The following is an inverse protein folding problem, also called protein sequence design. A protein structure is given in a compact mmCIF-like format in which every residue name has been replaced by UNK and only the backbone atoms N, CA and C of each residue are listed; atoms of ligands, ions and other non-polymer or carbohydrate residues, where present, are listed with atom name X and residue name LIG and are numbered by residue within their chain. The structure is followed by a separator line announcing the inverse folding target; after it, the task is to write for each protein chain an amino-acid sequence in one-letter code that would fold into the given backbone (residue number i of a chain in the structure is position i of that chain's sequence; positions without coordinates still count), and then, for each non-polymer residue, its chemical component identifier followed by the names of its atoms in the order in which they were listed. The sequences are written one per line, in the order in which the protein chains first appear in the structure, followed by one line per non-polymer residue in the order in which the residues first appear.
data_IF_218343273643
#
_entry.id   IF_218343273643
#
_cell.length_a   1.000
_cell.length_b   1.000
_cell.length_c   1.000
_cell.angle_alpha   90.00
_cell.angle_beta   90.00
_cell.angle_gamma   90.00
#
_symmetry.space_group_name_H-M   'P 1'
#
loop_
_entity.id
_entity.type
_entity.pdbx_description
1 polymer ?
#
# COMPACT_ATOMS: atom_id res chain seq x y z
N UNK A 1 -13.38 44.78 -5.93
CA UNK A 1 -14.06 44.14 -6.65
C UNK A 1 -12.99 42.76 -7.83
N UNK A 2 -11.86 43.58 -8.33
CA UNK A 2 -11.12 42.38 -9.33
C UNK A 2 -10.11 41.34 -8.39
N UNK A 3 -9.94 41.71 -6.91
CA UNK A 3 -9.65 40.61 -6.17
C UNK A 3 -10.15 39.37 -5.90
N UNK A 4 -12.03 39.58 -6.00
CA UNK A 4 -12.74 38.99 -5.81
C UNK A 4 -12.38 38.12 -6.98
N UNK A 5 -13.00 38.35 -7.77
CA UNK A 5 -12.95 37.47 -9.09
C UNK A 5 -11.82 36.71 -9.47
N UNK A 6 -10.35 37.63 -9.10
CA UNK A 6 -9.46 36.81 -9.24
C UNK A 6 -9.48 35.44 -8.07
N UNK A 7 -9.94 35.77 -6.85
CA UNK A 7 -9.86 34.28 -5.88
C UNK A 7 -11.06 33.46 -6.10
N UNK A 8 -12.03 33.62 -6.74
CA UNK A 8 -12.87 32.98 -7.50
C UNK A 8 -12.81 32.14 -8.78
N UNK A 9 -11.45 32.85 -9.82
CA UNK A 9 -11.34 32.04 -10.66
C UNK A 9 -10.30 30.68 -10.10
N UNK A 10 -9.74 31.86 -9.32
CA UNK A 10 -8.54 30.62 -8.58
C UNK A 10 -8.76 29.47 -8.21
N UNK A 11 -9.66 29.56 -7.17
CA UNK A 11 -10.26 28.52 -6.32
C UNK A 11 -11.45 27.88 -7.28
N UNK A 12 -12.08 28.04 -8.21
CA UNK A 12 -12.61 27.21 -9.18
C UNK A 12 -11.48 26.41 -10.58
N UNK A 13 -10.27 27.08 -10.56
CA UNK A 13 -9.27 26.46 -11.32
C UNK A 13 -8.70 25.35 -10.33
N UNK A 14 -8.43 25.13 -9.60
CA UNK A 14 -7.95 24.47 -8.69
C UNK A 14 -8.51 22.61 -8.36
N UNK A 15 -9.45 22.76 -8.52
CA UNK A 15 -10.07 20.98 -8.78
C UNK A 15 -10.04 20.63 -10.27
N UNK A 16 -10.19 21.59 -11.08
CA UNK A 16 -10.31 21.04 -12.44
C UNK A 16 -8.63 20.90 -12.76
N UNK A 17 -7.24 21.74 -12.02
CA UNK A 17 -6.27 21.33 -12.34
C UNK A 17 -6.10 19.92 -11.93
N UNK A 18 -6.05 19.86 -10.55
CA UNK A 18 -6.27 18.78 -9.89
C UNK A 18 -7.12 17.42 -10.23
N UNK A 19 -8.07 17.25 -10.99
CA UNK A 19 -9.04 16.36 -11.57
C UNK A 19 -8.27 15.69 -12.58
N UNK A 20 -7.29 16.84 -13.46
CA UNK A 20 -6.65 16.76 -14.56
C UNK A 20 -5.13 15.89 -14.09
N UNK A 21 -4.77 16.72 -13.27
CA UNK A 21 -3.20 15.91 -12.26
C UNK A 21 -3.60 14.04 -12.19
N UNK A 22 -4.66 14.50 -11.47
CA UNK A 22 -5.42 12.61 -11.11
C UNK A 22 -5.70 12.03 -12.71
N UNK A 23 -5.89 12.59 -13.34
CA UNK A 23 -6.46 11.84 -14.63
C UNK A 23 -4.41 11.71 -15.75
N UNK A 24 -3.99 12.07 -15.41
CA UNK A 24 -2.65 12.23 -15.93
C UNK A 24 -1.65 11.53 -15.05
N UNK A 25 -1.86 10.99 -13.61
CA UNK A 25 -1.06 9.83 -13.11
C UNK A 25 -1.63 8.52 -13.01
N UNK A 26 -3.11 8.54 -13.42
CA UNK A 26 -4.09 6.75 -13.47
C UNK A 26 -2.84 6.66 -14.87
N UNK A 27 -2.97 5.36 -14.18
CA UNK A 27 -1.89 4.64 -14.71
C UNK A 27 -2.20 4.17 -15.99
N UNK A 28 -2.14 4.82 -16.99
CA UNK A 28 -2.90 4.48 -18.70
C UNK A 28 -2.13 3.93 -19.26
N UNK A 29 -0.56 3.63 -19.33
CA UNK A 29 0.52 2.67 -18.95
C UNK A 29 1.02 2.10 -18.14
N UNK A 30 1.51 0.43 -18.07
CA UNK A 30 2.39 -0.54 -17.12
C UNK A 30 4.05 0.46 -17.90
N UNK A 31 4.19 1.94 -17.20
CA UNK A 31 5.66 2.24 -17.11
C UNK A 31 6.34 1.08 -17.01
N UNK A 32 6.91 0.79 -17.80
CA UNK A 32 8.31 0.04 -17.31
C UNK A 32 9.21 0.56 -16.60
N UNK A 33 9.01 -0.63 -15.00
CA UNK A 33 10.43 -0.42 -13.52
C UNK A 33 11.32 0.23 -14.22
N UNK A 34 11.94 1.49 -14.06
CA UNK A 34 13.13 1.29 -14.18
C UNK A 34 14.00 0.26 -13.42
N UNK A 35 14.93 0.02 -13.94
CA UNK A 35 16.03 -0.89 -13.09
C UNK A 35 16.73 -0.28 -12.25
N UNK A 36 16.48 -0.46 -11.08
CA UNK A 36 17.56 -0.22 -10.11
C UNK A 36 18.74 -0.99 -10.13
N UNK A 37 20.19 -0.07 -9.82
CA UNK A 37 21.25 -1.11 -9.42
C UNK A 37 20.91 -2.43 -8.75
N UNK A 38 21.84 -3.50 -9.13
CA UNK A 38 21.74 -4.56 -7.81
C UNK A 38 21.90 -4.11 -6.74
N UNK A 39 23.00 -3.78 -6.69
CA UNK A 39 23.47 -3.34 -5.30
C UNK A 39 22.61 -2.21 -4.33
N UNK A 40 21.58 -1.62 -4.63
CA UNK A 40 21.07 -0.81 -4.01
C UNK A 40 19.74 -0.97 -3.19
N UNK A 41 20.19 -0.40 -2.12
CA UNK A 41 18.91 -0.98 -0.98
C UNK A 41 17.49 -0.31 -0.53
N UNK A 42 16.43 -1.00 -0.83
CA UNK A 42 15.30 -0.29 -1.28
C UNK A 42 14.50 -0.41 0.36
N UNK A 43 13.96 0.38 0.59
CA UNK A 43 12.94 0.29 1.73
C UNK A 43 11.58 -0.37 1.60
N UNK A 44 11.53 -1.26 2.40
CA UNK A 44 9.70 -1.53 1.96
C UNK A 44 9.01 -2.03 3.10
N UNK A 45 7.77 -1.57 2.90
CA UNK A 45 6.57 -1.33 3.32
C UNK A 45 5.62 -2.49 3.15
N UNK A 46 4.99 -3.64 4.34
CA UNK A 46 4.46 -4.90 3.81
C UNK A 46 3.29 -4.79 4.76
N UNK A 47 1.92 -4.43 4.34
CA UNK A 47 0.40 -4.88 5.48
C UNK A 47 0.47 -6.26 4.98
N UNK A 48 -0.32 -6.91 6.33
CA UNK A 48 -0.45 -8.02 6.82
C UNK A 48 -1.55 -7.96 7.00
N UNK A 49 -2.52 -8.22 6.40
CA UNK A 49 -4.20 -8.47 6.22
C UNK A 49 -5.00 -9.14 7.01
N UNK A 50 -4.59 -9.71 8.31
CA UNK A 50 -4.90 -10.62 9.10
C UNK A 50 -5.24 -11.96 8.98
N UNK A 51 -5.25 -12.91 9.18
CA UNK A 51 -5.93 -14.51 8.71
C UNK A 51 -5.01 -14.97 7.63
N UNK A 52 -5.21 -15.39 6.44
CA UNK A 52 -5.07 -16.06 5.19
C UNK A 52 -4.20 -15.39 4.83
N UNK A 53 -4.49 -13.87 4.23
CA UNK A 53 -3.82 -13.08 3.95
C UNK A 53 -2.03 -12.68 4.42
N UNK A 54 -2.31 -12.68 5.62
CA UNK A 54 -0.64 -12.85 6.57
C UNK A 54 0.30 -13.98 6.13
N UNK A 55 -0.58 -15.11 6.15
CA UNK A 55 0.32 -16.09 5.63
C UNK A 55 0.31 -15.93 3.94
N UNK A 56 -0.59 -15.31 3.65
CA UNK A 56 -0.21 -15.83 1.69
C UNK A 56 1.30 -14.44 1.94
N UNK A 57 1.25 -13.11 2.76
CA UNK A 57 2.28 -12.77 2.81
C UNK A 57 3.46 -12.75 3.58
N UNK A 58 3.85 -13.81 4.48
CA UNK A 58 4.90 -14.32 5.22
C UNK A 58 5.48 -15.69 3.84
N UNK A 59 4.34 -16.41 3.54
CA UNK A 59 5.11 -16.99 2.25
C UNK A 59 5.98 -16.58 1.15
N UNK A 60 5.22 -14.88 0.47
CA UNK A 60 5.37 -14.26 -0.65
C UNK A 60 7.01 -13.47 0.01
N UNK A 61 7.33 -12.91 1.29
CA UNK A 61 8.61 -12.56 1.86
C UNK A 61 9.59 -13.51 2.33
N UNK A 62 9.57 -14.98 2.53
CA UNK A 62 10.36 -16.09 2.42
C UNK A 62 11.13 -16.32 1.36
N UNK A 63 10.88 -15.46 0.06
CA UNK A 63 11.15 -15.57 -0.77
C UNK A 63 12.37 -14.48 -1.36
N UNK A 64 11.99 -13.30 -0.32
CA UNK A 64 13.08 -12.47 -0.82
C UNK A 64 13.84 -12.07 -0.10
N UNK A 65 15.17 -11.28 -0.39
CA UNK A 65 16.71 -10.84 0.02
C UNK A 65 16.45 -9.90 1.12
N UNK A 66 16.74 -10.07 2.51
CA UNK A 66 16.66 -9.29 3.34
C UNK A 66 17.78 -8.23 3.66
N UNK A 67 18.73 -8.27 2.86
CA UNK A 67 20.17 -7.16 2.67
C UNK A 67 19.39 -6.36 1.89
N UNK A 68 18.56 -6.76 0.84
CA UNK A 68 18.41 -5.83 -0.11
C UNK A 68 17.46 -4.41 0.20
N UNK A 69 16.39 -5.61 1.26
CA UNK A 69 15.45 -4.80 1.31
C UNK A 69 15.37 -4.08 2.60
N UNK A 70 16.17 -2.94 2.97
CA UNK A 70 15.97 -2.20 4.23
C UNK A 70 15.80 -1.00 4.05
N UNK A 71 15.05 -0.20 4.87
CA UNK A 71 14.60 -0.85 5.82
C UNK A 71 13.29 -1.39 5.89
N UNK A 72 12.80 -2.17 6.58
CA UNK A 72 11.46 -3.25 6.69
C UNK A 72 10.56 -2.43 7.70
N UNK A 73 9.39 -2.38 7.08
CA UNK A 73 8.30 -1.63 7.68
C UNK A 73 7.37 -2.70 7.60
N UNK A 74 6.53 -3.17 8.64
CA UNK A 74 5.53 -4.14 9.20
C UNK A 74 3.91 -3.77 9.31
N UNK A 75 3.22 -3.21 8.48
CA UNK A 75 1.83 -2.83 8.62
C UNK A 75 0.86 -3.65 9.27
N UNK A 76 0.59 -3.87 10.82
CA UNK A 76 -0.40 -5.01 10.92
C UNK A 76 -1.75 -4.06 11.38
N UNK A 77 -2.92 -4.77 11.80
CA UNK A 77 -4.18 -4.81 12.74
C UNK A 77 -3.97 -4.49 13.69
N UNK A 78 -4.14 -3.47 14.80
CA UNK A 78 -4.38 -3.50 16.16
C UNK A 78 -4.41 -5.14 16.83
N UNK A 79 -4.15 -5.56 17.27
CA UNK A 79 -4.69 -6.59 18.25
C UNK A 79 -4.50 -8.03 17.38
N UNK A 80 -3.66 -8.20 15.76
CA UNK A 80 -3.44 -9.00 15.42
C UNK A 80 -2.36 -9.45 15.71
N UNK A 81 -2.32 -10.71 16.43
CA UNK A 81 -1.04 -11.44 17.36
C UNK A 81 -0.92 -12.01 16.23
N UNK A 82 -1.77 -13.14 15.39
CA UNK A 82 -0.99 -13.88 14.43
C UNK A 82 -0.20 -13.24 13.39
N UNK A 83 -0.31 -11.97 13.20
CA UNK A 83 0.54 -11.21 12.16
C UNK A 83 2.01 -11.13 12.66
N UNK A 84 1.77 -10.31 14.30
CA UNK A 84 2.99 -10.22 14.96
C UNK A 84 3.83 -11.75 14.84
N UNK A 85 3.30 -13.07 15.60
CA UNK A 85 3.81 -14.13 15.54
C UNK A 85 4.69 -14.35 14.21
N UNK A 86 3.84 -14.02 12.89
CA UNK A 86 4.73 -14.56 11.53
C UNK A 86 5.56 -13.19 11.29
N UNK A 87 5.50 -12.13 11.82
CA UNK A 87 6.29 -11.26 11.26
C UNK A 87 8.09 -11.95 12.06
N UNK A 88 8.03 -12.26 13.61
CA UNK A 88 8.67 -12.28 14.13
C UNK A 88 9.40 -13.73 13.81
N UNK A 89 8.66 -14.47 13.79
CA UNK A 89 9.54 -16.09 12.62
C UNK A 89 10.14 -15.72 11.73
N UNK A 90 9.63 -14.64 10.82
CA UNK A 90 10.16 -14.15 9.23
C UNK A 90 11.25 -13.93 10.19
N UNK A 91 11.69 -12.62 10.61
CA UNK A 91 12.64 -12.24 11.39
C UNK A 91 13.49 -13.11 12.01
N UNK A 92 12.97 -13.89 12.59
CA UNK A 92 13.79 -15.00 13.25
C UNK A 92 14.38 -16.16 12.46
N UNK A 93 14.31 -16.40 10.83
CA UNK A 93 14.61 -16.84 10.51
C UNK A 93 15.58 -16.42 9.38
N UNK A 94 15.27 -15.20 9.01
CA UNK A 94 16.16 -14.47 7.82
C UNK A 94 17.08 -13.58 8.31
N UNK A 95 16.92 -12.65 9.66
CA UNK A 95 17.59 -11.82 9.94
C UNK A 95 18.59 -12.33 11.35
N UNK A 96 19.82 -11.93 10.72
CA UNK A 96 21.20 -12.05 11.76
C UNK A 96 20.87 -11.21 12.95
N UNK A 97 20.79 -11.35 14.12
CA UNK A 97 20.75 -10.76 15.19
C UNK A 97 21.23 -9.41 15.38
N UNK A 98 21.98 -8.76 14.71
CA UNK A 98 23.15 -8.36 14.85
C UNK A 98 22.89 -7.09 14.42
N UNK A 99 21.50 -6.59 13.74
CA UNK A 99 20.94 -5.01 13.30
C UNK A 99 19.65 -4.77 14.48
N UNK A 100 20.49 -4.25 15.22
CA UNK A 100 19.23 -3.58 16.42
C UNK A 100 18.22 -2.63 15.83
N UNK A 101 17.68 -2.53 14.10
CA UNK A 101 16.95 -1.77 13.88
C UNK A 101 16.68 -2.44 12.40
N UNK A 102 16.59 -3.52 12.16
CA UNK A 102 16.54 -4.02 10.90
C UNK A 102 15.24 -3.80 10.16
N UNK A 103 13.64 -3.81 11.11
CA UNK A 103 12.40 -3.75 10.97
C UNK A 103 11.45 -2.63 11.81
N UNK A 104 10.63 -2.11 11.16
CA UNK A 104 9.75 -1.59 12.23
C UNK A 104 8.29 -2.19 12.70
N UNK A 105 7.75 -2.04 12.99
CA UNK A 105 6.14 -2.43 13.49
C UNK A 105 5.27 -1.14 13.31
N UNK A 106 4.46 -0.90 12.33
CA UNK A 106 3.23 0.42 12.55
C UNK A 106 1.91 -0.72 12.63
N UNK A 107 0.95 0.01 13.79
CA UNK A 107 0.00 -1.01 13.74
C UNK A 107 -1.08 0.55 13.50
N UNK A 108 -2.31 -0.11 12.66
CA UNK A 108 -3.08 0.20 12.28
C UNK A 108 -4.48 0.07 12.87
N UNK A 109 -5.62 0.60 12.87
CA UNK A 109 -7.03 0.01 12.85
C UNK A 109 -7.65 -0.53 12.02
N UNK A 110 -8.35 -1.20 12.33
CA UNK A 110 -9.22 -2.17 11.02
C UNK A 110 -10.19 -1.59 10.65
N UNK A 111 -10.17 -1.27 9.62
CA UNK A 111 -11.27 -0.83 8.71
C UNK A 111 -12.74 -1.29 8.63
N UNK A 112 -12.66 -2.45 9.03
CA UNK A 112 -13.98 -3.40 8.84
C UNK A 112 -13.64 -4.35 9.89
N UNK A 113 -14.78 -4.80 10.48
CA UNK A 113 -14.71 -5.78 11.52
C UNK A 113 -15.97 -6.94 10.45
N UNK A 114 -15.27 -8.43 10.57
CA UNK A 114 -15.87 -9.21 9.68
C UNK A 114 -17.97 -9.31 10.68
N UNK A 115 -18.89 -9.21 9.75
CA UNK A 115 -20.31 -9.42 10.19
C UNK A 115 -20.86 -7.93 10.67
N UNK A 116 -19.57 -6.79 10.20
CA UNK A 116 -19.87 -5.01 10.96
C UNK A 116 -21.05 -4.66 9.93
N UNK A 117 -22.24 -3.81 11.02
CA UNK A 117 -23.42 -3.11 9.67
C UNK A 117 -22.25 -2.27 9.19
N UNK A 118 -23.09 -1.80 7.87
CA UNK A 118 -22.30 -1.03 7.15
C UNK A 118 -22.37 0.85 8.00
N UNK A 119 -23.34 0.91 8.44
CA UNK A 119 -23.36 2.19 9.03
C UNK A 119 -21.90 2.49 10.05
N UNK A 120 -22.27 1.05 11.10
CA UNK A 120 -20.41 1.46 12.11
C UNK A 120 -19.68 0.89 10.99
N UNK A 121 -19.40 0.31 10.14
CA UNK A 121 -18.40 0.26 9.27
C UNK A 121 -17.50 1.86 8.48
N UNK A 122 -18.49 2.96 8.50
CA UNK A 122 -18.00 3.79 8.17
C UNK A 122 -16.98 4.64 8.91
N UNK A 123 -17.42 4.40 10.40
CA UNK A 123 -16.86 5.25 11.26
C UNK A 123 -15.30 4.51 11.58
N UNK A 124 -15.30 2.97 11.47
CA UNK A 124 -14.26 2.23 11.48
C UNK A 124 -12.89 2.67 10.49
N UNK A 125 -13.92 2.69 9.23
CA UNK A 125 -13.08 3.72 8.09
C UNK A 125 -12.47 4.49 8.20
N UNK A 126 -12.68 5.36 8.66
CA UNK A 126 -12.89 7.09 9.05
C UNK A 126 -11.81 6.83 9.89
N UNK A 127 -11.63 6.15 10.81
CA UNK A 127 -10.66 6.10 11.87
C UNK A 127 -9.47 5.49 11.30
N UNK A 128 -9.22 4.22 10.31
CA UNK A 128 -8.22 4.10 9.84
C UNK A 128 -7.92 5.04 8.76
N UNK A 129 -8.44 5.55 8.49
CA UNK A 129 -8.01 6.87 7.30
C UNK A 129 -7.45 7.77 7.81
N UNK A 130 -8.08 8.54 9.09
CA UNK A 130 -7.13 9.64 9.81
C UNK A 130 -5.78 9.66 10.25
N UNK A 131 -5.91 8.00 10.98
CA UNK A 131 -4.09 7.13 11.44
C UNK A 131 -3.66 6.76 10.29
N UNK A 132 -4.10 6.37 9.13
CA UNK A 132 -3.07 5.99 8.35
C UNK A 132 -2.55 7.47 7.46
N UNK A 133 -3.35 8.45 7.09
CA UNK A 133 -2.87 9.92 7.16
C UNK A 133 -2.17 10.62 7.76
N UNK A 134 -2.02 10.25 9.16
CA UNK A 134 -1.23 10.91 10.01
C UNK A 134 0.39 10.20 9.81
N UNK A 135 0.18 8.91 9.97
CA UNK A 135 1.55 8.36 9.86
C UNK A 135 2.17 8.22 8.18
N UNK A 136 1.41 8.09 7.27
CA UNK A 136 1.91 7.82 5.78
C UNK A 136 2.56 9.14 5.01
N UNK A 137 1.28 10.27 5.21
CA UNK A 137 1.23 11.29 4.57
C UNK A 137 1.85 12.74 5.66
N UNK A 138 1.65 12.56 7.23
CA UNK A 138 1.96 13.96 7.65
C UNK A 138 3.16 13.59 8.04
N UNK A 139 3.65 12.19 9.18
CA UNK A 139 4.74 12.34 10.09
C UNK A 139 6.11 12.16 8.80
N UNK A 140 6.12 11.65 7.51
CA UNK A 140 7.23 12.06 6.92
C UNK A 140 7.23 13.52 6.28
N UNK A 141 5.81 14.26 5.68
CA UNK A 141 6.02 15.53 5.22
C UNK A 141 6.91 16.41 6.06
N UNK A 142 6.60 16.06 7.76
CA UNK A 142 7.62 16.70 8.57
C UNK A 142 8.92 16.38 8.68
N UNK A 143 9.01 15.32 8.82
CA UNK A 143 10.43 14.54 8.96
C UNK A 143 11.38 14.37 7.81
N UNK A 144 11.13 14.19 6.70
CA UNK A 144 11.44 13.96 5.56
C UNK A 144 10.37 14.09 4.39
N UNK A 145 10.32 15.82 3.63
CA UNK A 145 9.83 15.60 3.11
C UNK A 145 9.99 15.29 1.47
N UNK A 146 11.38 15.20 1.09
CA UNK A 146 12.16 14.67 0.28
C UNK A 146 11.95 13.36 -0.63
N UNK A 147 11.51 12.19 0.76
CA UNK A 147 11.62 10.33 0.50
C UNK A 147 10.31 9.90 0.88
N UNK A 148 9.80 9.28 0.52
CA UNK A 148 8.47 8.46 0.31
C UNK A 148 8.02 7.80 1.87
N UNK A 149 7.23 7.80 2.53
CA UNK A 149 7.63 6.75 3.33
C UNK A 149 8.37 5.11 3.36
N UNK A 150 8.23 4.45 2.29
CA UNK A 150 8.98 3.43 1.99
C UNK A 150 9.28 4.09 0.23
N UNK A 151 9.90 3.35 -0.55
CA UNK A 151 10.17 3.21 -1.24
C UNK A 151 9.13 1.95 -2.27
N UNK A 152 8.71 0.95 -1.84
CA UNK A 152 7.82 -0.34 -2.23
C UNK A 152 6.82 -0.80 -0.91
N UNK A 153 5.88 -0.30 -1.37
CA UNK A 153 4.54 -1.04 -0.87
C UNK A 153 4.09 -1.81 -0.87
N UNK A 154 3.96 -3.13 -0.26
CA UNK A 154 3.04 -4.57 -1.09
C UNK A 154 1.95 -4.71 -0.03
N UNK A 155 1.12 -4.97 -0.88
CA UNK A 155 -0.36 -5.20 0.19
C UNK A 155 -1.08 -5.94 -0.93
N UNK A 156 -2.04 -7.02 0.30
CA UNK A 156 -2.99 -7.91 -0.33
C UNK A 156 -4.10 -7.73 0.86
N UNK A 157 -5.37 -8.36 0.68
CA UNK A 157 -6.13 -8.83 1.67
C UNK A 157 -7.47 -7.75 1.48
N UNK A 158 -8.00 -7.47 2.95
CA UNK A 158 -9.44 -7.02 3.46
C UNK A 158 -9.75 -5.68 3.23
N UNK A 159 -10.17 -4.36 3.14
CA UNK A 159 -10.81 -3.12 2.84
C UNK A 159 -10.01 -2.34 3.28
N UNK A 160 -9.24 -2.19 4.55
CA UNK A 160 -7.44 -1.57 5.67
C UNK A 160 -6.45 -1.32 4.08
N UNK A 161 -6.37 -2.11 3.22
CA UNK A 161 -5.91 -2.40 2.19
C UNK A 161 -5.85 -1.06 1.19
N UNK A 162 -7.23 -0.61 1.05
CA UNK A 162 -7.80 0.24 0.14
C UNK A 162 -7.56 1.55 0.76
N UNK A 163 -7.73 1.66 1.85
CA UNK A 163 -7.57 2.81 2.58
C UNK A 163 -5.78 3.19 2.53
N UNK A 164 -5.18 1.59 3.00
CA UNK A 164 -3.73 2.46 2.42
C UNK A 164 -3.64 2.78 1.36
N UNK A 165 -3.83 2.36 0.20
CA UNK A 165 -3.15 2.10 -1.10
C UNK A 165 -3.90 3.75 -1.46
N UNK A 166 -4.84 4.67 -1.32
CA UNK A 166 -5.19 5.38 -1.40
C UNK A 166 -4.61 6.47 -0.80
N UNK A 167 -4.57 6.34 0.86
CA UNK A 167 -3.28 7.48 1.11
C UNK A 167 -2.01 7.73 0.49
N UNK A 168 -1.13 6.54 0.05
CA UNK A 168 -0.08 6.30 -0.54
C UNK A 168 0.09 6.68 -1.35
N UNK A 169 -1.17 6.94 -2.65
CA UNK A 169 -1.13 7.67 -3.60
C UNK A 169 -1.80 9.08 -3.50
N UNK A 170 -2.02 9.64 -2.41
CA UNK A 170 -2.28 11.01 -2.35
C UNK A 170 -0.98 12.13 -2.52
N UNK A 171 0.48 11.07 -1.68
CA UNK A 171 1.34 11.79 -2.22
C UNK A 171 2.33 12.24 -3.74
N UNK A 172 1.40 11.22 -4.77
CA UNK A 172 2.20 11.28 -5.84
C UNK A 172 0.68 12.44 -6.58
N UNK A 173 -0.60 12.68 -5.76
CA UNK A 173 -1.43 13.80 -6.70
C UNK A 173 -0.57 15.15 -6.21
N UNK A 174 0.25 15.30 -5.12
CA UNK A 174 0.88 16.26 -4.84
C UNK A 174 2.16 16.99 -5.49
N UNK A 175 2.51 16.09 -6.22
CA UNK A 175 3.74 15.75 -7.01
C UNK A 175 5.19 15.62 -5.99
N UNK A 176 4.62 14.86 -4.72
CA UNK A 176 5.93 14.57 -4.12
C UNK A 176 6.33 13.41 -4.44
N UNK A 177 7.73 12.78 -3.47
CA UNK A 177 8.13 11.96 -3.83
C UNK A 177 7.20 10.51 -3.13
N UNK A 178 6.93 9.55 -3.93
CA UNK A 178 5.97 8.80 -3.39
C UNK A 178 6.29 7.09 -3.51
N UNK A 179 5.62 6.61 -3.04
CA UNK A 179 5.45 5.13 -2.59
C UNK A 179 4.90 4.65 -3.74
N UNK A 180 6.29 3.65 -4.27
CA UNK A 180 5.37 2.34 -5.15
C UNK A 180 4.67 1.22 -4.57
N UNK A 181 3.29 1.34 -5.50
CA UNK A 181 2.42 0.21 -4.98
C UNK A 181 2.59 -1.02 -5.31
N UNK A 182 3.16 -2.30 -5.03
CA UNK A 182 2.48 -3.85 -5.49
C UNK A 182 1.13 -4.20 -4.82
N UNK A 183 0.10 -4.60 -5.44
CA UNK A 183 -1.24 -5.77 -5.14
C UNK A 183 -0.74 -6.57 -5.55
N UNK A 184 -0.89 -7.59 -4.11
CA UNK A 184 -1.18 -8.91 -4.77
C UNK A 184 -2.38 -9.72 -4.35
N UNK A 185 -3.13 -10.18 -5.61
CA UNK A 185 -4.41 -10.40 -5.31
C UNK A 185 -4.47 -11.86 -4.63
N UNK A 186 -5.60 -12.58 -3.20
CA UNK A 186 -5.33 -13.54 -2.26
C UNK A 186 -5.87 -14.55 -3.17
N UNK A 187 -4.79 -15.72 -2.94
CA UNK A 187 -4.47 -17.21 -3.33
C UNK A 187 -6.08 -17.57 -3.65
N UNK A 188 -7.17 -17.56 -2.95
CA UNK A 188 -8.74 -17.52 -2.96
C UNK A 188 -9.38 -17.54 -3.86
N UNK A 189 -8.58 -16.33 -5.05
CA UNK A 189 -9.42 -15.41 -6.22
C UNK A 189 -8.85 -16.35 -7.08
N UNK A 190 -9.61 -17.66 -7.44
CA UNK A 190 -9.14 -18.30 -8.83
C UNK A 190 -10.01 -17.75 -10.27
N UNK A 191 -11.42 -17.51 -9.80
CA UNK A 191 -12.35 -17.23 -11.19
C UNK A 191 -12.65 -15.46 -11.60
N UNK A 192 -12.27 -15.04 -10.03
CA UNK A 192 -12.14 -13.45 -10.48
C UNK A 192 -11.86 -12.69 -9.11
N UNK A 193 -11.52 -11.16 -9.51
CA UNK A 193 -11.01 -10.36 -8.61
C UNK A 193 -11.82 -10.10 -7.30
N UNK A 194 -11.15 -9.84 -6.06
CA UNK A 194 -11.88 -9.20 -4.95
C UNK A 194 -12.20 -8.07 -5.19
N UNK A 195 -13.07 -7.62 -4.35
CA UNK A 195 -13.56 -6.07 -4.30
C UNK A 195 -12.20 -5.15 -4.03
N UNK A 196 -12.01 -5.47 -3.00
CA UNK A 196 -10.35 -5.03 -2.90
C UNK A 196 -9.67 -4.11 -3.72
N UNK A 197 -9.55 -5.59 -5.02
CA UNK A 197 -8.62 -5.70 -5.97
C UNK A 197 -9.29 -4.65 -7.24
N UNK A 198 -10.36 -4.73 -7.04
CA UNK A 198 -11.10 -4.22 -7.82
C UNK A 198 -10.87 -2.61 -8.01
N UNK A 199 -10.82 -1.96 -6.49
CA UNK A 199 -11.33 -0.61 -6.27
C UNK A 199 -9.62 -0.14 -6.46
N UNK A 200 -8.67 -0.83 -5.68
CA UNK A 200 -7.27 -0.57 -5.50
C UNK A 200 -6.53 -0.31 -7.16
N UNK A 201 -7.38 -1.42 -7.89
CA UNK A 201 -6.68 -2.10 -9.49
C UNK A 201 -6.19 -0.01 -10.13
N UNK A 202 -6.68 0.66 -9.74
CA UNK A 202 -6.23 2.07 -10.76
C UNK A 202 -5.16 2.92 -10.09
N UNK A 203 -4.87 2.92 -9.00
CA UNK A 203 -4.01 3.06 -8.02
C UNK A 203 -2.62 2.52 -7.52
N UNK A 204 -2.86 1.36 -7.93
CA UNK A 204 -1.09 0.35 -7.79
C UNK A 204 0.11 0.60 -9.12
N UNK A 205 0.95 0.78 -9.25
CA UNK A 205 1.77 0.69 -10.24
C UNK A 205 1.35 -1.12 -10.65
N UNK A 206 1.99 -2.18 -9.83
CA UNK A 206 1.41 -3.26 -10.12
C UNK A 206 0.39 -4.34 -9.88
N UNK A 207 -0.43 -5.10 -10.19
CA UNK A 207 -1.23 -6.10 -10.06
C UNK A 207 -1.02 -7.23 -10.48
N UNK A 208 -0.29 -7.65 -9.29
CA UNK A 208 -0.25 -9.48 -9.13
C UNK A 208 -1.36 -10.08 -9.35
N UNK A 209 -1.61 -11.17 -10.16
CA UNK A 209 -2.41 -12.43 -9.79
C UNK A 209 -1.98 -13.46 -9.52
N UNK A 210 -2.31 -14.63 -9.04
CA UNK A 210 -1.84 -16.05 -8.88
C UNK A 210 -2.36 -16.82 -10.16
N UNK A 211 -3.36 -16.08 -10.36
CA UNK A 211 -4.61 -17.62 -11.37
C UNK A 211 -4.53 -16.83 -12.54
N UNK A 212 -4.37 -17.50 -14.12
CA UNK A 212 -4.34 -16.97 -15.37
C UNK A 212 -6.54 -16.14 -15.37
N UNK A 213 -7.03 -17.34 -14.76
CA UNK A 213 -8.49 -16.65 -15.07
C UNK A 213 -9.14 -15.65 -14.45
N UNK A 214 -8.24 -15.13 -13.01
CA UNK A 214 -7.87 -13.70 -12.64
C UNK A 214 -7.63 -12.75 -13.76
N UNK A 215 -6.72 -13.09 -14.30
CA UNK A 215 -5.59 -11.83 -15.02
C UNK A 215 -6.17 -11.75 -16.52
N UNK A 216 -6.16 -10.20 -16.42
CA UNK A 216 -7.07 -9.81 -17.66
C UNK A 216 -5.37 -8.57 -18.17
N UNK A 217 -5.63 -7.40 -19.45
CA UNK A 217 -4.77 -7.31 -19.65
C UNK A 217 -3.53 -6.09 -18.70
N UNK A 218 -4.21 -5.69 -17.74
CA UNK A 218 -3.77 -4.91 -16.45
C UNK A 218 -3.17 -5.86 -15.38
N UNK A 219 -3.81 -7.08 -15.28
CA UNK A 219 -3.19 -7.80 -14.06
C UNK A 219 -1.97 -8.54 -14.61
N UNK A 220 -0.64 -8.71 -14.12
CA UNK A 220 0.10 -9.60 -14.31
C UNK A 220 -0.29 -10.76 -13.70
N UNK A 221 -0.25 -11.95 -14.41
CA UNK A 221 -0.11 -13.45 -13.99
C UNK A 221 1.25 -13.85 -13.56
N UNK A 222 1.26 -14.31 -12.01
CA UNK A 222 2.78 -14.84 -11.69
C UNK A 222 3.01 -15.97 -10.96
N UNK A 223 1.79 -16.90 -11.30
CA UNK A 223 1.61 -18.07 -10.85
C UNK A 223 1.24 -18.50 -9.10
N UNK A 224 1.96 -19.49 -8.86
CA UNK A 224 1.86 -19.64 -7.21
C UNK A 224 3.03 -18.77 -6.66
N UNK A 225 2.33 -17.66 -6.21
CA UNK A 225 3.24 -16.89 -5.04
C UNK A 225 3.09 -16.80 -4.00
N UNK A 226 2.45 -17.87 -3.11
CA UNK A 226 1.54 -18.52 -1.91
C UNK A 226 2.14 -19.99 -2.06
#
# INVERSE_FOLDING_TARGET
MPGLLVLLTALASLPILSALRVYLLLPSRATKAQSRAGDSKCSLAVFLGSGGHTSEMKALLSSLDFERYQPRTYIYCHGDNMSLNAVAEIESQKGSLTHAKAYGLLPLPRARHVGQPVLTTSISVIKTLIVTIHHLLVVPLFTRPTEPFADLLIVNGPGTCVVLVVVAWIRRILGLSYTKIIYVESFARVKSLSMSGKLVRPFVDRFLVQWPQASDHKAECKGWLV
#
